data_IF_319792972322
#
_entry.id   IF_319792972322
#
_cell.length_a   1.000
_cell.length_b   1.000
_cell.length_c   1.000
_cell.angle_alpha   90.00
_cell.angle_beta   90.00
_cell.angle_gamma   90.00
#
_symmetry.space_group_name_H-M   'P 1'
#
loop_
_entity.id
_entity.type
_entity.pdbx_description
1 polymer ?
#
# COMPACT_ATOMS: atom_id res chain seq x y z
N UNK A 1 18.25 -25.24 13.63
CA UNK A 1 17.61 -26.56 13.03
C UNK A 1 16.60 -28.22 13.53
N UNK A 2 17.84 -28.25 14.81
CA UNK A 2 17.01 -28.96 16.00
C UNK A 2 15.97 -28.44 17.15
N UNK A 3 15.82 -27.39 16.95
CA UNK A 3 14.92 -27.01 17.78
C UNK A 3 13.01 -26.80 17.41
N UNK A 4 13.11 -26.39 16.37
CA UNK A 4 12.06 -26.26 15.46
C UNK A 4 11.42 -27.84 15.03
N UNK A 5 12.14 -28.76 15.18
CA UNK A 5 11.62 -30.24 15.07
C UNK A 5 11.13 -30.70 15.49
N UNK A 6 11.28 -30.00 17.05
CA UNK A 6 10.56 -31.01 18.19
C UNK A 6 8.97 -29.81 18.42
N UNK A 7 9.09 -29.00 18.04
CA UNK A 7 7.52 -27.88 18.22
C UNK A 7 6.38 -28.68 17.25
N UNK A 8 7.21 -28.90 16.01
CA UNK A 8 6.34 -29.54 15.13
C UNK A 8 5.47 -31.03 15.28
N UNK A 9 6.42 -31.21 16.29
CA UNK A 9 6.05 -33.07 16.46
C UNK A 9 4.92 -32.68 17.38
N UNK A 10 4.92 -31.74 18.50
CA UNK A 10 3.62 -31.35 19.38
C UNK A 10 2.32 -31.09 18.59
N UNK A 11 2.20 -30.39 17.87
CA UNK A 11 1.44 -30.17 16.84
C UNK A 11 0.34 -30.62 16.61
N UNK A 12 0.82 -32.04 16.23
CA UNK A 12 0.18 -33.04 15.23
C UNK A 12 -0.73 -34.43 15.74
N UNK A 13 -0.99 -33.79 17.47
CA UNK A 13 -1.57 -34.73 18.28
C UNK A 13 -3.10 -33.72 18.91
N UNK A 14 -3.98 -33.83 17.60
CA UNK A 14 -5.59 -33.45 18.29
C UNK A 14 -6.51 -33.19 17.24
N UNK A 15 -6.41 -33.72 15.77
CA UNK A 15 -7.74 -33.49 15.37
C UNK A 15 -8.49 -34.55 15.34
N UNK A 16 -9.15 -34.23 16.53
CA UNK A 16 -10.42 -35.06 16.34
C UNK A 16 -11.49 -34.14 16.02
N UNK A 17 -11.67 -34.32 14.85
CA UNK A 17 -13.47 -33.55 14.14
C UNK A 17 -14.38 -34.26 14.77
N UNK A 18 -14.93 -33.93 15.98
CA UNK A 18 -16.62 -34.38 15.54
C UNK A 18 -17.04 -33.27 14.79
N UNK A 19 -17.43 -34.60 14.00
CA UNK A 19 -18.79 -34.68 12.37
C UNK A 19 -20.24 -34.17 13.52
N UNK A 20 -20.43 -32.62 14.01
CA UNK A 20 -22.09 -32.68 14.78
C UNK A 20 -22.78 -32.51 13.22
N UNK A 21 -24.12 -33.15 12.77
CA UNK A 21 -24.57 -33.12 12.03
C UNK A 21 -25.34 -31.67 11.99
N UNK A 22 -24.96 -31.56 10.61
CA UNK A 22 -25.16 -30.17 9.93
C UNK A 22 -26.92 -29.31 10.20
N UNK A 23 -27.03 -28.72 11.09
CA UNK A 23 -28.16 -28.24 11.23
C UNK A 23 -28.49 -27.24 10.25
N UNK A 24 -29.93 -27.55 9.65
CA UNK A 24 -29.84 -26.67 9.07
C UNK A 24 -30.39 -24.96 9.49
N UNK A 25 -29.19 -24.27 9.80
CA UNK A 25 -29.37 -22.93 10.22
C UNK A 25 -30.09 -22.23 9.26
N UNK A 26 -31.27 -21.44 9.63
CA UNK A 26 -32.57 -20.95 8.96
C UNK A 26 -31.63 -19.42 8.93
N UNK A 27 -30.83 -19.12 7.74
CA UNK A 27 -30.37 -18.21 7.56
C UNK A 27 -31.04 -16.61 7.59
N UNK A 28 -31.11 -16.13 8.80
CA UNK A 28 -31.57 -14.77 9.18
C UNK A 28 -30.63 -13.57 8.08
N UNK A 29 -31.54 -12.92 7.30
CA UNK A 29 -30.69 -12.39 6.83
C UNK A 29 -31.14 -10.90 7.61
N UNK A 30 -29.87 -10.00 7.76
CA UNK A 30 -30.43 -9.24 8.50
C UNK A 30 -30.28 -7.42 7.60
N UNK A 31 -29.89 -7.25 6.53
CA UNK A 31 -30.16 -6.14 5.82
C UNK A 31 -31.50 -5.89 4.88
N UNK A 32 -31.34 -5.46 4.45
CA UNK A 32 -32.44 -4.37 3.58
C UNK A 32 -34.08 -4.51 4.89
N UNK A 33 -34.25 -4.53 5.98
CA UNK A 33 -35.23 -4.54 6.57
C UNK A 33 -34.92 -4.14 8.29
N UNK A 34 -35.46 -3.09 8.61
CA UNK A 34 -35.19 -2.59 10.10
C UNK A 34 -36.24 -3.76 10.96
N UNK A 35 -36.78 -4.54 10.04
CA UNK A 35 -37.95 -5.71 11.27
C UNK A 35 -36.68 -7.08 11.33
N UNK A 36 -36.28 -7.10 12.52
CA UNK A 36 -35.47 -8.44 13.22
C UNK A 36 -36.52 -9.71 13.02
N UNK A 37 -35.61 -10.59 12.25
CA UNK A 37 -36.55 -11.84 11.67
C UNK A 37 -36.84 -11.74 10.54
N UNK A 38 -37.22 -10.82 9.58
CA UNK A 38 -37.92 -10.52 8.37
C UNK A 38 -36.94 -11.03 7.30
N UNK A 39 -37.92 -12.68 6.47
CA UNK A 39 -37.23 -12.82 5.33
C UNK A 39 -37.24 -12.34 4.61
N UNK A 40 -36.21 -11.43 3.67
CA UNK A 40 -36.33 -10.51 2.83
C UNK A 40 -35.34 -11.27 1.75
N UNK A 41 -35.07 -12.36 1.71
CA UNK A 41 -34.50 -12.88 0.70
C UNK A 41 -35.02 -13.41 -0.88
N UNK A 42 -36.36 -12.96 -0.68
CA UNK A 42 -37.25 -13.55 -2.40
C UNK A 42 -37.63 -11.84 -2.49
N UNK A 43 -37.66 -10.75 -1.55
CA UNK A 43 -38.07 -9.27 -1.93
C UNK A 43 -36.96 -8.41 -2.28
N UNK A 44 -35.71 -8.72 -2.00
CA UNK A 44 -34.55 -7.43 -2.59
C UNK A 44 -33.11 -8.48 -2.97
N UNK A 45 -32.77 -8.30 -3.66
CA UNK A 45 -31.73 -9.02 -4.40
C UNK A 45 -30.19 -9.11 -3.07
N UNK A 46 -30.18 -9.65 -2.32
CA UNK A 46 -29.54 -9.80 -1.27
C UNK A 46 -28.47 -11.47 -2.01
N UNK A 47 -27.18 -11.14 -1.83
CA UNK A 47 -26.00 -12.03 -1.81
C UNK A 47 -25.58 -12.33 -1.00
N UNK A 48 -25.18 -13.71 -0.19
CA UNK A 48 -24.75 -14.27 1.17
C UNK A 48 -23.49 -15.17 0.91
N UNK A 49 -22.51 -14.19 1.74
CA UNK A 49 -21.14 -15.54 1.42
C UNK A 49 -20.69 -16.04 2.83
N UNK A 50 -20.69 -17.27 2.77
CA UNK A 50 -20.25 -17.86 4.28
C UNK A 50 -19.23 -17.34 4.45
N UNK A 51 -18.98 -17.97 6.11
CA UNK A 51 -17.89 -17.41 6.54
C UNK A 51 -16.84 -18.31 6.23
N UNK A 52 -17.66 -19.80 6.11
CA UNK A 52 -16.71 -20.81 5.69
C UNK A 52 -15.73 -20.83 4.68
N UNK A 53 -16.53 -20.49 3.18
CA UNK A 53 -16.75 -19.93 1.94
C UNK A 53 -15.11 -19.06 2.26
N UNK A 54 -15.69 -17.91 2.92
CA UNK A 54 -14.57 -16.79 3.35
C UNK A 54 -12.92 -17.65 3.82
N UNK A 55 -12.81 -18.02 4.80
CA UNK A 55 -11.82 -18.97 5.70
C UNK A 55 -11.01 -20.31 4.20
N UNK A 56 -11.98 -20.75 3.14
CA UNK A 56 -11.46 -21.45 2.36
C UNK A 56 -10.81 -20.77 1.11
N UNK A 57 -10.98 -19.44 1.28
CA UNK A 57 -9.94 -18.64 0.01
C UNK A 57 -8.60 -18.49 0.73
N UNK A 58 -8.55 -18.20 2.24
CA UNK A 58 -7.49 -18.23 2.83
C UNK A 58 -6.76 -16.56 3.27
N UNK A 59 -7.91 -15.59 2.81
CA UNK A 59 -7.58 -14.39 2.94
C UNK A 59 -7.08 -14.18 4.49
N UNK A 60 -6.45 -12.78 4.25
CA UNK A 60 -5.61 -12.30 5.40
C UNK A 60 -6.18 -11.14 6.16
N UNK A 61 -7.05 -10.34 5.22
CA UNK A 61 -7.50 -9.17 6.09
C UNK A 61 -8.49 -9.04 5.13
N UNK A 62 -9.34 -7.52 5.59
CA UNK A 62 -10.21 -7.26 4.94
C UNK A 62 -10.45 -6.26 3.33
N UNK A 63 -9.02 -6.17 3.31
CA UNK A 63 -8.55 -5.73 1.52
C UNK A 63 -8.47 -7.03 1.36
N UNK A 64 -7.70 -7.73 1.43
CA UNK A 64 -7.70 -9.35 0.59
C UNK A 64 -9.14 -10.11 0.57
N UNK A 65 -10.23 -9.27 1.18
CA UNK A 65 -11.51 -10.07 1.42
C UNK A 65 -12.37 -9.44 0.12
N UNK A 66 -12.04 -8.50 -0.35
CA UNK A 66 -12.71 -7.49 -1.32
C UNK A 66 -12.30 -8.15 -2.62
N UNK A 67 -11.33 -8.74 -3.21
CA UNK A 67 -10.99 -9.42 -4.31
C UNK A 67 -11.66 -10.32 -4.65
N UNK A 68 -12.58 -11.29 -3.34
CA UNK A 68 -13.35 -12.63 -3.45
C UNK A 68 -14.87 -12.04 -3.78
N UNK A 69 -15.08 -11.16 -3.51
CA UNK A 69 -16.81 -10.18 -3.50
C UNK A 69 -16.60 -9.87 -5.06
N UNK A 70 -17.78 -10.66 -5.91
CA UNK A 70 -17.71 -10.52 -7.07
C UNK A 70 -18.51 -9.47 -7.37
N UNK A 71 -18.93 -8.62 -6.80
CA UNK A 71 -19.69 -7.40 -7.22
C UNK A 71 -18.87 -5.98 -6.57
N UNK A 72 -17.63 -6.20 -5.96
CA UNK A 72 -16.94 -5.21 -5.97
C UNK A 72 -16.18 -4.63 -7.27
N UNK A 73 -16.16 -3.73 -7.32
CA UNK A 73 -15.01 -2.89 -8.09
C UNK A 73 -13.65 -2.75 -8.18
N UNK A 74 -13.34 -2.03 -8.93
CA UNK A 74 -11.84 -1.70 -8.56
C UNK A 74 -11.32 -0.81 -7.27
N UNK A 75 -10.76 -1.59 -6.04
CA UNK A 75 -10.04 -1.14 -5.44
C UNK A 75 -8.88 -0.25 -5.40
N UNK A 76 -9.13 0.93 -5.06
CA UNK A 76 -8.24 1.88 -5.08
C UNK A 76 -7.12 2.06 -3.91
N UNK A 77 -6.95 1.40 -3.57
CA UNK A 77 -5.76 0.82 -1.85
C UNK A 77 -5.38 -0.18 -2.17
N UNK A 78 -4.78 -0.76 -3.08
CA UNK A 78 -3.75 -2.11 -3.61
C UNK A 78 -2.49 -2.32 -3.14
N UNK A 79 -1.73 -2.78 -3.48
CA UNK A 79 -0.19 -3.06 -3.59
C UNK A 79 0.42 -2.13 -4.22
N UNK A 80 -0.54 -2.51 -5.05
CA UNK A 80 0.03 -2.28 -6.73
C UNK A 80 -0.01 -0.60 -7.23
N UNK A 81 -1.07 0.30 -6.18
CA UNK A 81 -1.38 1.10 -6.54
C UNK A 81 -0.39 2.05 -5.73
N UNK A 82 -0.02 1.47 -4.17
CA UNK A 82 1.09 1.53 -3.66
C UNK A 82 2.61 1.30 -4.51
N UNK A 83 2.57 0.54 -4.90
CA UNK A 83 4.28 0.41 -5.89
C UNK A 83 4.08 1.71 -6.54
N UNK A 84 3.15 1.98 -7.31
CA UNK A 84 2.86 2.51 -8.52
C UNK A 84 3.79 3.89 -8.42
N UNK A 85 3.21 4.56 -6.90
CA UNK A 85 3.31 5.89 -6.32
C UNK A 85 1.97 6.84 -6.97
N UNK A 86 0.98 5.83 -6.94
CA UNK A 86 -0.33 6.24 -6.96
C UNK A 86 -1.05 7.69 -6.13
N UNK A 87 -2.08 8.06 -6.47
CA UNK A 87 -2.71 9.11 -5.80
C UNK A 87 -3.20 8.99 -4.20
N UNK A 88 -3.33 7.21 -3.88
CA UNK A 88 -3.10 6.56 -2.68
C UNK A 88 -2.30 6.16 -2.56
N UNK A 89 -1.22 6.41 -2.65
CA UNK A 89 -0.14 5.58 -2.37
C UNK A 89 0.25 5.86 -1.16
N UNK A 90 0.51 5.49 -0.03
CA UNK A 90 1.39 5.87 1.30
C UNK A 90 -0.12 6.09 2.38
N UNK A 91 -1.24 5.40 2.04
CA UNK A 91 -2.29 5.95 2.88
C UNK A 91 -2.22 5.24 3.86
N UNK A 92 -1.32 3.78 4.15
CA UNK A 92 -1.38 2.86 5.04
C UNK A 92 -2.50 1.02 4.67
N UNK A 93 -2.54 0.73 5.48
CA UNK A 93 -3.40 -0.26 5.72
C UNK A 93 -4.98 -0.20 5.30
N UNK A 94 -5.17 0.25 4.32
CA UNK A 94 -6.86 0.88 4.42
C UNK A 94 -7.21 -0.04 3.11
N UNK A 95 -8.43 -1.07 2.79
CA UNK A 95 -9.36 -0.77 2.46
C UNK A 95 -10.75 -1.04 2.21
N UNK A 96 -11.31 -0.29 1.09
CA UNK A 96 -12.56 -0.02 1.05
C UNK A 96 -13.53 -0.99 -0.41
N UNK A 97 -14.75 -1.31 0.36
CA UNK A 97 -16.00 -1.83 -0.33
C UNK A 97 -16.80 -0.75 -1.81
N UNK A 98 -16.23 -1.39 -2.93
CA UNK A 98 -16.83 -0.33 -3.94
C UNK A 98 -17.54 -0.96 -4.75
N UNK A 99 -18.77 -1.81 -4.82
CA UNK A 99 -19.81 -2.27 -5.12
C UNK A 99 -20.36 -1.84 -6.60
N UNK A 100 -19.76 -2.51 -7.39
CA UNK A 100 -20.12 -2.56 -8.76
C UNK A 100 -19.39 -1.00 -9.26
N UNK A 101 -18.28 -0.80 -8.69
CA UNK A 101 -17.41 0.82 -9.26
C UNK A 101 -18.51 1.72 -9.52
N UNK A 102 -19.01 2.39 -7.97
CA UNK A 102 -20.05 3.03 -8.26
C UNK A 102 -19.33 4.25 -6.93
N UNK A 103 -18.06 3.58 -6.60
CA UNK A 103 -17.59 4.68 -5.54
C UNK A 103 -17.49 4.30 -3.91
N UNK A 104 -16.60 4.43 -3.61
CA UNK A 104 -16.31 4.07 -2.06
C UNK A 104 -16.79 4.64 -1.12
N UNK A 105 -17.63 5.49 -1.70
CA UNK A 105 -18.29 6.71 -0.38
C UNK A 105 -19.75 5.71 -0.74
N UNK A 106 -19.89 5.59 -1.73
CA UNK A 106 -21.41 5.49 -1.88
C UNK A 106 -22.08 3.78 -1.39
N UNK A 107 -20.95 2.85 -0.88
CA UNK A 107 -21.24 1.63 -0.55
C UNK A 107 -21.25 1.81 1.19
N UNK A 108 -22.63 1.72 1.45
CA UNK A 108 -22.14 1.10 3.17
C UNK A 108 -21.75 -0.01 3.85
N UNK A 109 -20.53 0.47 4.96
CA UNK A 109 -20.22 -0.86 5.44
C UNK A 109 -21.21 -0.77 7.12
N UNK A 110 -21.47 -2.18 7.16
CA UNK A 110 -22.16 -2.50 8.37
C UNK A 110 -21.25 -3.70 9.06
N UNK A 111 -21.35 -3.33 10.52
CA UNK A 111 -20.88 -4.70 11.36
C UNK A 111 -21.91 -4.94 12.11
N UNK A 112 -22.47 -6.18 12.21
CA UNK A 112 -23.71 -6.99 13.08
C UNK A 112 -24.96 -5.82 12.45
N UNK A 113 -25.24 -5.66 11.32
CA UNK A 113 -25.88 -4.23 10.92
C UNK A 113 -26.22 -3.32 11.93
N UNK A 114 -24.90 -2.36 11.92
CA UNK A 114 -24.51 -1.23 12.34
C UNK A 114 -23.23 -0.85 12.02
N UNK A 115 -23.60 0.59 11.64
CA UNK A 115 -22.61 1.42 10.76
C UNK A 115 -21.72 1.61 11.55
N UNK A 116 -20.29 1.14 11.07
CA UNK A 116 -19.24 1.57 11.04
C UNK A 116 -18.37 2.91 11.02
N UNK A 117 -17.50 3.37 11.73
CA UNK A 117 -16.95 4.84 11.79
C UNK A 117 -16.30 4.62 10.40
N UNK A 118 -16.71 5.85 9.84
CA UNK A 118 -15.18 6.31 8.52
C UNK A 118 -14.02 6.10 8.89
N UNK A 119 -12.80 5.98 8.37
CA UNK A 119 -11.71 5.90 8.32
C UNK A 119 -10.82 7.38 8.09
N UNK A 120 -10.51 8.07 8.99
CA UNK A 120 -10.00 9.18 9.54
C UNK A 120 -9.31 9.71 8.59
N UNK A 121 -8.58 9.02 7.61
CA UNK A 121 -7.74 8.84 6.21
C UNK A 121 -8.96 8.93 5.51
N UNK A 122 -8.86 10.11 4.11
CA UNK A 122 -9.53 10.67 3.19
C UNK A 122 -9.02 9.57 2.02
N UNK A 123 -9.70 8.76 1.20
CA UNK A 123 -9.22 8.26 -0.02
C UNK A 123 -9.44 9.17 -1.17
N UNK A 124 -9.00 8.81 -2.34
CA UNK A 124 -9.24 9.61 -3.63
C UNK A 124 -9.58 8.81 -4.98
N UNK A 125 -10.56 9.32 -4.93
CA UNK A 125 -11.39 8.39 -6.57
C UNK A 125 -10.87 9.17 -7.55
N UNK A 126 -10.89 9.04 -8.86
CA UNK A 126 -11.32 9.33 -10.03
C UNK A 126 -12.65 9.57 -10.49
N UNK A 127 -13.09 10.58 -10.27
CA UNK A 127 -14.87 11.44 -10.92
C UNK A 127 -15.11 12.39 -11.43
N UNK A 128 -15.50 12.26 -12.60
CA UNK A 128 -15.38 12.76 -14.01
C UNK A 128 -14.19 13.42 -14.56
N UNK A 129 -13.28 12.74 -14.59
CA UNK A 129 -11.75 13.03 -14.79
C UNK A 129 -11.39 14.01 -13.86
N UNK A 130 -11.74 14.34 -12.54
CA UNK A 130 -10.82 14.81 -11.34
C UNK A 130 -10.85 14.00 -10.05
N UNK A 131 -9.42 14.38 -9.60
CA UNK A 131 -9.18 13.35 -7.93
C UNK A 131 -10.19 13.95 -6.52
N UNK A 132 -10.83 13.32 -6.25
CA UNK A 132 -12.66 13.67 -5.38
C UNK A 132 -11.75 13.10 -3.91
N UNK A 133 -11.34 13.66 -3.00
CA UNK A 133 -11.56 13.21 -1.52
C UNK A 133 -12.49 12.49 -1.28
N UNK A 134 -12.62 11.04 -0.62
CA UNK A 134 -14.20 10.77 -0.44
C UNK A 134 -13.58 9.77 1.13
N UNK A 135 -14.69 9.95 2.08
CA UNK A 135 -14.34 8.96 3.10
C UNK A 135 -15.31 7.69 3.38
N UNK A 136 -14.58 6.50 3.53
CA UNK A 136 -14.51 5.46 3.70
C UNK A 136 -14.87 4.75 5.39
N UNK A 137 -15.32 3.51 4.99
CA UNK A 137 -15.12 2.83 6.35
C UNK A 137 -13.83 1.51 5.92
N UNK A 138 -12.66 1.49 6.78
CA UNK A 138 -11.46 1.18 6.56
C UNK A 138 -12.00 -0.73 6.56
N UNK A 139 -12.28 -1.50 5.48
CA UNK A 139 -12.61 -3.17 5.93
C UNK A 139 -11.25 -3.49 6.58
N UNK A 140 -10.23 -3.19 6.78
CA UNK A 140 -9.27 -4.27 7.90
C UNK A 140 -9.48 -3.96 9.23
N UNK A 141 -10.43 -3.43 9.29
CA UNK A 141 -11.43 -2.79 11.12
C UNK A 141 -11.77 -4.21 11.56
N UNK A 142 -12.37 -4.81 10.35
CA UNK A 142 -13.32 -6.16 10.79
C UNK A 142 -12.49 -7.50 10.69
N UNK A 143 -11.93 -8.42 11.47
CA UNK A 143 -11.82 -9.06 11.73
C UNK A 143 -12.14 -10.56 10.64
N UNK A 144 -11.28 -10.73 9.97
CA UNK A 144 -12.08 -12.29 9.00
C UNK A 144 -12.24 -13.02 9.85
N UNK A 145 -11.17 -13.71 10.73
CA UNK A 145 -11.74 -15.00 11.56
C UNK A 145 -12.66 -15.05 11.93
N UNK A 146 -13.31 -14.04 12.50
CA UNK A 146 -14.81 -14.30 13.47
C UNK A 146 -16.22 -13.81 12.04
N UNK A 147 -15.50 -13.74 11.02
CA UNK A 147 -17.36 -13.60 10.12
C UNK A 147 -17.99 -14.79 9.66
N UNK A 148 -19.13 -14.88 10.57
CA UNK A 148 -20.04 -15.50 9.92
C UNK A 148 -20.66 -16.22 9.02
N UNK A 149 -21.15 -14.74 7.95
CA UNK A 149 -21.09 -14.35 6.96
C UNK A 149 -20.95 -13.46 6.35
N UNK A 150 -21.13 -12.94 5.53
CA UNK A 150 -20.82 -11.37 5.00
C UNK A 150 -22.64 -11.78 3.66
N UNK A 151 -23.32 -10.41 4.31
CA UNK A 151 -24.32 -10.07 3.44
C UNK A 151 -24.11 -8.83 2.56
N UNK A 152 -24.68 -9.05 1.26
CA UNK A 152 -24.45 -7.96 0.14
C UNK A 152 -25.78 -7.44 -0.33
N UNK A 153 -26.38 -6.59 -0.29
CA UNK A 153 -27.58 -5.75 -0.82
C UNK A 153 -27.14 -4.60 -2.05
N UNK A 154 -27.90 -5.23 -2.95
CA UNK A 154 -27.06 -4.81 -4.45
C UNK A 154 -27.47 -3.58 -4.60
N UNK A 155 -29.54 -3.21 -4.26
CA UNK A 155 -29.97 -2.27 -4.96
C UNK A 155 -31.40 -2.00 -3.76
N UNK A 156 -32.45 -1.15 -3.93
CA UNK A 156 -32.73 -0.23 -3.15
C UNK A 156 -32.45 -0.03 -1.57
N UNK A 157 -31.19 -0.02 -1.20
CA UNK A 157 -30.53 0.27 -0.24
C UNK A 157 -30.98 1.38 0.75
N UNK A 158 -30.69 2.33 -0.61
CA UNK A 158 -30.85 3.81 0.15
C UNK A 158 -31.93 4.41 0.64
N UNK A 159 -33.40 3.98 0.19
CA UNK A 159 -34.24 4.09 0.87
C UNK A 159 -34.26 3.29 2.22
N UNK A 160 -33.57 2.81 2.60
CA UNK A 160 -33.09 2.07 3.95
C UNK A 160 -32.44 2.69 5.19
N UNK A 161 -31.48 3.06 4.08
CA UNK A 161 -29.80 3.43 4.65
C UNK A 161 -29.65 5.05 4.27
N UNK A 162 -30.35 5.60 3.55
CA UNK A 162 -29.78 7.03 3.36
C UNK A 162 -28.56 7.01 2.50
N UNK A 163 -28.46 8.13 1.65
CA UNK A 163 -27.63 8.63 0.55
C UNK A 163 -25.88 7.69 0.62
N UNK A 164 -25.37 7.28 1.76
CA UNK A 164 -24.43 6.35 1.61
C UNK A 164 -24.57 4.94 1.21
N UNK A 165 -25.80 4.69 1.11
CA UNK A 165 -25.73 3.19 0.58
C UNK A 165 -26.94 3.41 -1.31
N UNK A 166 -26.10 4.34 -1.70
CA UNK A 166 -26.50 4.33 -3.43
C UNK A 166 -26.23 3.51 -3.93
N UNK A 167 -24.60 2.67 -4.25
CA UNK A 167 -23.83 1.57 -4.46
C UNK A 167 -24.81 0.25 -3.79
N UNK A 168 -25.36 0.10 -2.48
CA UNK A 168 -25.53 -0.84 -1.97
C UNK A 168 -24.76 -0.96 -0.48
N UNK A 169 -25.20 -2.10 0.24
CA UNK A 169 -24.86 -2.29 1.65
C UNK A 169 -23.81 -3.82 1.52
N UNK A 170 -23.41 -3.57 2.50
CA UNK A 170 -22.17 -4.84 2.94
C UNK A 170 -22.36 -4.87 4.20
N UNK A 171 -22.99 -6.02 4.55
CA UNK A 171 -22.94 -6.14 6.07
C UNK A 171 -22.03 -7.24 6.85
N UNK A 172 -21.48 -7.12 7.30
CA UNK A 172 -20.45 -8.09 8.10
C UNK A 172 -20.86 -8.64 8.96
N UNK A 173 -21.04 -9.75 9.24
CA UNK A 173 -21.67 -10.52 10.33
C UNK A 173 -20.64 -11.52 10.56
N UNK A 174 -20.27 -10.93 12.36
CA UNK A 174 -19.60 -11.77 13.17
C UNK A 174 -20.28 -13.02 13.90
N UNK A 175 -19.74 -13.97 14.06
CA UNK A 175 -19.63 -14.93 15.71
C UNK A 175 -20.12 -14.41 16.64
N UNK A 176 -21.51 -13.71 17.39
CA UNK A 176 -21.57 -13.07 18.72
C UNK A 176 -21.88 -14.02 19.31
N UNK A 177 -22.07 -15.62 19.26
CA UNK A 177 -22.35 -16.77 19.90
C UNK A 177 -21.57 -17.42 20.03
N UNK A 178 -20.69 -17.92 19.56
CA UNK A 178 -19.38 -18.81 19.56
C UNK A 178 -18.78 -19.09 20.72
N UNK A 179 -18.82 -20.66 20.55
CA UNK A 179 -18.63 -22.03 21.91
C UNK A 179 -17.52 -22.44 21.40
N UNK A 180 -16.56 -21.98 22.09
CA UNK A 180 -14.98 -23.20 21.59
C UNK A 180 -13.83 -22.95 21.85
N UNK A 181 -12.88 -22.89 21.65
CA UNK A 181 -11.39 -22.61 21.17
C UNK A 181 -10.67 -22.57 20.08
N UNK A 182 -10.32 -22.09 18.65
CA UNK A 182 -9.72 -22.30 17.86
C UNK A 182 -8.91 -21.59 17.98
N UNK A 183 -7.09 -22.07 17.59
CA UNK A 183 -5.83 -21.02 17.61
C UNK A 183 -5.18 -21.17 16.06
N UNK A 184 -5.29 -20.61 15.30
CA UNK A 184 -4.29 -21.17 13.64
C UNK A 184 -2.91 -20.53 13.74
N UNK A 185 -2.16 -20.85 13.40
CA UNK A 185 -0.91 -19.98 13.29
C UNK A 185 -0.30 -20.52 11.59
N UNK A 186 -0.38 -19.43 11.16
CA UNK A 186 0.72 -19.36 9.77
C UNK A 186 1.93 -19.02 9.50
N UNK A 187 3.19 -19.63 8.66
CA UNK A 187 3.80 -18.98 8.07
C UNK A 187 4.31 -19.04 6.95
N UNK A 188 4.30 -18.16 5.74
CA UNK A 188 4.36 -17.63 4.67
C UNK A 188 5.34 -17.32 4.22
N UNK A 189 5.73 -17.80 2.95
CA UNK A 189 7.60 -17.10 2.33
C UNK A 189 7.10 -17.29 1.58
N UNK A 190 8.24 -16.69 0.64
CA UNK A 190 8.19 -16.37 -0.85
C UNK A 190 9.32 -16.67 -1.74
N UNK A 191 9.22 -17.31 -3.10
CA UNK A 191 10.20 -17.88 -3.80
C UNK A 191 10.88 -16.56 -4.13
N UNK A 192 12.17 -16.94 -4.22
CA UNK A 192 13.29 -15.58 -4.64
C UNK A 192 13.18 -14.72 -3.67
N UNK A 193 12.51 -14.22 -2.80
CA UNK A 193 12.05 -13.32 -1.75
C UNK A 193 12.54 -13.64 -0.35
N UNK A 194 13.18 -12.95 -0.01
CA UNK A 194 13.58 -13.22 1.65
C UNK A 194 12.70 -12.89 2.97
N UNK A 195 11.52 -12.56 1.84
CA UNK A 195 10.18 -11.71 3.54
C UNK A 195 9.29 -12.80 4.04
N UNK A 196 9.13 -13.26 5.08
CA UNK A 196 8.42 -14.03 5.51
C UNK A 196 7.04 -12.67 5.62
N UNK A 197 5.67 -14.05 5.91
CA UNK A 197 4.47 -13.12 6.52
C UNK A 197 4.31 -14.42 7.98
N UNK A 198 3.77 -13.99 8.98
CA UNK A 198 2.75 -14.24 10.16
C UNK A 198 1.90 -14.04 10.82
N UNK A 199 0.82 -15.22 10.08
CA UNK A 199 -0.14 -14.89 11.00
C UNK A 199 -0.38 -15.64 12.25
N UNK A 200 -1.34 -14.95 13.25
CA UNK A 200 -1.83 -15.78 14.57
C UNK A 200 -3.75 -15.37 14.46
N UNK A 201 -4.47 -16.31 14.23
CA UNK A 201 -5.94 -16.14 15.03
C UNK A 201 -6.43 -16.89 15.81
N UNK A 202 -6.87 -16.28 16.81
CA UNK A 202 -7.89 -17.22 17.97
C UNK A 202 -9.29 -16.88 17.73
N UNK A 203 -10.05 -17.63 17.70
CA UNK A 203 -11.29 -18.08 18.38
C UNK A 203 -11.74 -18.37 19.75
N UNK A 204 -12.29 -17.68 20.69
CA UNK A 204 -12.75 -17.98 21.94
C UNK A 204 -14.29 -17.75 22.20
N UNK A 205 -15.50 -18.85 22.72
CA UNK A 205 -16.53 -18.28 23.53
C UNK A 205 -16.56 -19.33 24.39
N UNK A 206 -17.38 -18.76 25.36
CA UNK A 206 -18.26 -19.65 25.95
C UNK A 206 -19.63 -19.04 26.67
N UNK A 207 -20.33 -20.01 27.03
CA UNK A 207 -21.87 -19.73 27.52
C UNK A 207 -21.45 -19.99 29.25
N UNK A 208 -22.02 -19.13 29.99
CA UNK A 208 -22.31 -18.87 31.35
C UNK A 208 -23.70 -19.00 32.09
N UNK A 209 -23.50 -18.73 33.11
CA UNK A 209 -25.18 -18.99 33.83
C UNK A 209 -26.30 -19.54 33.34
N UNK A 210 -25.99 -21.10 33.38
CA UNK A 210 -26.89 -21.78 32.19
C UNK A 210 -27.50 -21.57 30.92
N UNK A 211 -26.45 -20.98 30.49
CA UNK A 211 -26.52 -20.43 28.92
C UNK A 211 -27.07 -19.21 28.72
N UNK A 212 -27.20 -18.33 30.01
CA UNK A 212 -28.08 -17.04 29.63
C UNK A 212 -27.19 -15.64 29.20
N UNK A 213 -25.74 -16.43 29.35
CA UNK A 213 -24.74 -15.37 28.59
C UNK A 213 -23.44 -16.10 27.72
N UNK A 214 -23.19 -15.33 26.71
CA UNK A 214 -22.39 -15.61 25.82
C UNK A 214 -21.11 -14.32 26.24
N UNK A 215 -20.19 -15.40 26.07
CA UNK A 215 -18.78 -14.28 25.54
C UNK A 215 -17.95 -15.18 24.81
N UNK A 216 -17.86 -14.17 23.55
CA UNK A 216 -16.77 -14.12 22.24
C UNK A 216 -15.69 -13.41 22.06
N UNK A 217 -14.74 -14.13 21.57
CA UNK A 217 -13.76 -12.93 21.44
C UNK A 217 -12.85 -13.85 20.00
N UNK A 218 -12.41 -12.41 19.41
CA UNK A 218 -12.12 -12.97 18.41
C UNK A 218 -10.53 -12.20 18.27
N UNK A 219 -9.46 -12.66 17.73
CA UNK A 219 -8.20 -11.83 17.45
C UNK A 219 -7.57 -12.64 16.46
N UNK A 220 -7.09 -11.40 15.39
CA UNK A 220 -6.09 -11.31 14.44
C UNK A 220 -4.70 -10.82 14.76
N UNK A 221 -3.85 -11.16 14.42
CA UNK A 221 -2.41 -10.41 14.42
C UNK A 221 -1.62 -11.14 13.50
N UNK A 222 -1.15 -10.30 12.31
CA UNK A 222 -0.64 -10.30 11.39
C UNK A 222 0.80 -9.52 11.01
N UNK A 223 1.82 -10.01 10.80
CA UNK A 223 2.86 -9.47 10.71
C UNK A 223 3.63 -9.78 9.40
N UNK A 224 3.97 -8.74 8.63
CA UNK A 224 4.04 -9.04 6.83
C UNK A 224 5.79 -8.15 7.00
N UNK A 225 6.98 -8.87 6.37
CA UNK A 225 7.63 -8.22 6.30
C UNK A 225 7.74 -7.48 4.70
N UNK A 226 8.22 -6.27 4.09
CA UNK A 226 8.31 -5.85 2.75
C UNK A 226 9.30 -6.21 1.69
N UNK A 227 8.49 -6.31 0.38
CA UNK A 227 9.72 -6.90 -0.68
C UNK A 227 10.00 -5.74 -1.41
N UNK A 228 11.46 -5.45 -1.35
CA UNK A 228 12.10 -4.57 -2.26
C UNK A 228 11.91 -4.90 -3.73
N UNK A 229 12.04 -4.26 -4.76
CA UNK A 229 11.73 -4.51 -6.03
C UNK A 229 13.73 -4.71 -6.41
N UNK A 230 14.22 -4.26 -5.43
CA UNK A 230 15.75 -4.58 -5.66
C UNK A 230 15.99 -5.84 -4.77
N UNK A 231 15.25 -6.83 -4.82
CA UNK A 231 15.80 -7.84 -4.35
C UNK A 231 15.64 -9.36 -5.43
N UNK A 232 15.07 -8.68 -6.42
CA UNK A 232 14.92 -9.20 -7.89
C UNK A 232 15.77 -8.30 -8.69
N UNK A 233 16.95 -8.71 -9.82
CA UNK A 233 17.25 -7.74 -10.79
C UNK A 233 16.24 -7.29 -11.79
N UNK A 234 15.30 -8.24 -12.14
CA UNK A 234 14.10 -7.88 -13.20
C UNK A 234 13.55 -6.54 -12.99
N UNK A 235 12.89 -6.60 -11.17
CA UNK A 235 12.21 -5.75 -10.85
C UNK A 235 12.48 -4.39 -10.32
N UNK A 236 13.86 -4.56 -9.68
CA UNK A 236 14.66 -3.45 -9.58
C UNK A 236 15.48 -2.37 -10.49
N UNK A 237 15.41 -3.28 -11.74
CA UNK A 237 15.98 -2.82 -12.74
C UNK A 237 15.26 -1.46 -13.57
N UNK A 238 16.21 -0.08 -13.78
CA UNK A 238 15.40 0.29 -14.70
C UNK A 238 15.63 0.33 -15.84
N UNK A 239 16.79 -0.26 -16.60
CA UNK A 239 16.70 -0.68 -17.54
C UNK A 239 16.35 -2.25 -17.87
N UNK A 240 15.85 -2.73 -18.91
CA UNK A 240 15.45 -3.83 -18.96
C UNK A 240 15.70 -4.22 -20.25
N UNK A 241 16.87 -3.62 -20.87
CA UNK A 241 17.29 -4.39 -22.42
C UNK A 241 18.25 -5.63 -21.86
N UNK A 242 19.31 -5.68 -20.55
CA UNK A 242 19.80 -6.32 -20.62
C UNK A 242 18.92 -7.91 -20.26
N UNK A 243 17.65 -7.72 -19.91
CA UNK A 243 17.12 -9.07 -20.40
C UNK A 243 16.54 -9.79 -21.15
N UNK A 244 16.29 -9.27 -22.03
CA UNK A 244 15.77 -9.06 -23.61
C UNK A 244 16.96 -10.09 -24.25
N UNK A 245 16.10 -10.95 -24.93
CA UNK A 245 17.34 -11.63 -26.14
C UNK A 245 18.18 -10.99 -27.62
N UNK A 246 19.29 -10.98 -27.57
CA UNK A 246 19.97 -10.33 -28.52
C UNK A 246 19.13 -9.52 -29.25
N UNK A 247 18.69 -10.73 -30.10
CA UNK A 247 17.94 -10.76 -31.65
C UNK A 247 16.74 -9.90 -31.44
N UNK A 248 16.19 -9.69 -30.39
CA UNK A 248 14.75 -8.56 -29.65
C UNK A 248 15.23 -7.52 -30.17
N UNK A 249 14.15 -6.96 -30.84
CA UNK A 249 14.03 -5.48 -31.24
C UNK A 249 14.15 -4.39 -30.30
N UNK A 250 13.77 -4.76 -28.65
CA UNK A 250 13.53 -4.17 -28.01
C UNK A 250 14.94 -4.08 -27.30
N UNK A 251 15.93 -4.54 -27.41
CA UNK A 251 17.26 -4.59 -26.93
C UNK A 251 18.35 -3.45 -27.19
N UNK A 252 18.42 -2.71 -28.43
CA UNK A 252 18.38 -1.69 -28.56
C UNK A 252 17.53 -0.29 -27.98
N UNK A 253 16.07 -0.78 -28.09
CA UNK A 253 14.87 0.35 -27.56
C UNK A 253 15.41 1.38 -26.61
N UNK A 254 15.32 2.48 -26.60
CA UNK A 254 15.31 3.39 -25.44
C UNK A 254 14.24 3.13 -24.71
N UNK A 255 12.92 3.12 -25.00
CA UNK A 255 11.44 3.16 -24.32
C UNK A 255 11.41 1.80 -23.51
N UNK A 256 12.79 0.95 -23.84
CA UNK A 256 12.10 -0.35 -22.90
C UNK A 256 13.57 0.00 -21.90
N UNK A 257 13.13 0.97 -21.37
CA UNK A 257 13.96 1.22 -19.83
C UNK A 257 13.25 2.14 -19.40
N UNK A 258 13.02 2.24 -18.27
CA UNK A 258 11.85 3.16 -17.12
C UNK A 258 13.34 3.97 -15.78
N UNK A 259 14.20 4.58 -17.10
CA UNK A 259 15.46 5.53 -16.02
C UNK A 259 14.52 7.05 -15.74
N UNK A 260 14.92 7.74 -14.72
CA UNK A 260 14.47 8.68 -14.81
C UNK A 260 15.54 9.50 -15.45
N UNK A 261 15.44 11.00 -16.27
CA UNK A 261 16.11 11.75 -16.86
C UNK A 261 17.13 13.29 -15.55
N UNK A 262 16.32 12.45 -14.22
CA UNK A 262 17.37 13.14 -13.47
C UNK A 262 19.03 12.30 -12.83
N UNK A 263 20.16 12.78 -12.63
CA UNK A 263 20.88 12.79 -12.15
C UNK A 263 20.97 12.26 -10.90
N UNK A 264 21.87 11.38 -10.34
CA UNK A 264 22.12 10.81 -9.01
C UNK A 264 23.14 12.42 -8.69
N UNK A 265 23.87 12.30 -9.34
CA UNK A 265 25.09 13.44 -9.17
C UNK A 265 24.53 14.69 -9.44
N UNK A 266 23.24 15.17 -10.33
CA UNK A 266 22.84 16.42 -9.82
C UNK A 266 22.97 17.02 -11.33
N UNK A 267 22.01 17.68 -11.64
CA UNK A 267 22.00 18.83 -12.92
C UNK A 267 22.13 20.33 -12.20
N UNK A 268 22.62 21.21 -12.52
CA UNK A 268 22.78 22.97 -12.03
C UNK A 268 22.57 23.48 -13.45
N UNK A 269 21.81 24.59 -12.75
CA UNK A 269 21.70 25.67 -13.33
C UNK A 269 22.78 27.37 -13.15
N UNK A 270 23.22 27.60 -13.22
CA UNK A 270 23.86 28.90 -12.62
C UNK A 270 23.11 30.75 -12.95
N UNK A 271 21.76 29.95 -13.50
CA UNK A 271 20.60 31.46 -13.41
C UNK A 271 19.68 30.41 -13.60
N UNK A 272 18.64 31.64 -12.96
CA UNK A 272 16.93 30.68 -12.63
C UNK A 272 16.22 30.33 -14.04
N UNK A 273 15.69 29.88 -14.25
CA UNK A 273 14.77 29.87 -15.55
C UNK A 273 14.19 31.31 -16.12
N UNK A 274 13.88 32.15 -15.10
CA UNK A 274 13.25 33.37 -15.34
C UNK A 274 14.50 34.59 -15.54
N UNK A 275 15.76 34.67 -15.78
CA UNK A 275 16.90 35.26 -16.14
C UNK A 275 17.19 34.83 -17.72
N UNK A 276 17.12 33.92 -18.14
CA UNK A 276 17.50 33.09 -19.24
C UNK A 276 17.33 34.22 -20.67
N UNK A 277 16.65 35.29 -20.55
CA UNK A 277 15.98 36.03 -21.53
C UNK A 277 17.55 36.85 -21.91
N UNK A 278 18.05 36.66 -22.82
CA UNK A 278 19.07 37.32 -23.25
C UNK A 278 20.96 37.08 -22.87
N UNK A 279 21.25 36.69 -22.11
CA UNK A 279 22.71 36.30 -21.58
C UNK A 279 23.26 34.53 -22.38
N UNK A 280 24.52 34.97 -23.15
CA UNK A 280 24.79 33.89 -23.54
C UNK A 280 26.46 33.56 -22.38
N UNK A 281 25.70 32.65 -21.55
CA UNK A 281 26.69 31.80 -20.61
C UNK A 281 27.70 30.66 -21.56
N UNK A 282 28.91 31.29 -21.76
CA UNK A 282 29.61 30.83 -22.59
C UNK A 282 30.94 30.20 -21.30
N UNK A 283 30.69 29.46 -20.49
CA UNK A 283 31.86 28.76 -20.04
C UNK A 283 32.50 27.73 -20.20
N UNK A 284 33.86 27.44 -20.00
CA UNK A 284 33.92 25.89 -20.68
C UNK A 284 33.65 24.68 -19.70
N UNK A 285 33.00 25.02 -18.55
CA UNK A 285 32.21 23.80 -18.25
C UNK A 285 30.55 23.67 -18.09
N UNK A 286 30.11 24.87 -18.35
CA UNK A 286 28.50 25.27 -18.18
C UNK A 286 28.50 25.35 -20.21
N UNK A 287 27.22 24.78 -20.60
CA UNK A 287 26.65 24.87 -21.75
C UNK A 287 26.02 26.44 -22.37
N UNK A 288 25.55 26.71 -23.29
CA UNK A 288 25.11 28.05 -23.46
C UNK A 288 24.55 28.64 -22.92
N UNK A 289 23.53 27.99 -22.10
CA UNK A 289 22.11 28.32 -21.03
C UNK A 289 22.83 28.85 -19.43
N UNK A 290 24.02 27.94 -19.69
CA UNK A 290 24.80 27.67 -18.09
C UNK A 290 24.60 26.54 -16.92
N UNK A 291 24.15 25.89 -18.08
CA UNK A 291 23.52 24.57 -17.52
C UNK A 291 24.97 23.71 -17.28
N UNK A 292 25.17 22.83 -16.31
CA UNK A 292 26.41 21.55 -16.60
C UNK A 292 25.55 20.46 -15.33
N UNK A 293 26.24 19.27 -15.27
CA UNK A 293 26.19 17.83 -14.75
C UNK A 293 27.52 17.42 -14.16
N UNK A 294 27.23 17.02 -12.90
CA UNK A 294 28.42 16.28 -12.28
C UNK A 294 28.58 15.05 -12.66
N UNK A 295 29.63 14.06 -13.06
CA UNK A 295 29.47 13.05 -13.56
C UNK A 295 30.70 12.26 -12.65
N UNK A 296 30.61 11.18 -12.47
CA UNK A 296 31.50 10.25 -11.73
C UNK A 296 32.52 10.22 -12.57
N UNK A 297 33.81 10.61 -11.71
CA UNK A 297 35.71 10.68 -12.71
C UNK A 297 35.64 9.43 -13.36
N UNK A 298 35.90 9.12 -14.52
CA UNK A 298 35.87 8.06 -14.90
C UNK A 298 34.92 8.20 -16.50
N UNK A 299 33.83 8.80 -16.59
CA UNK A 299 32.68 8.67 -17.22
C UNK A 299 33.51 9.36 -18.65
N UNK A 300 32.92 9.10 -19.65
CA UNK A 300 33.62 9.38 -20.78
C UNK A 300 32.95 10.99 -21.59
N UNK A 301 32.19 11.67 -20.75
CA UNK A 301 31.96 13.19 -20.24
C UNK A 301 33.09 13.77 -19.57
N UNK A 302 33.75 13.05 -19.10
CA UNK A 302 34.21 13.92 -18.27
C UNK A 302 36.38 14.19 -19.02
N UNK A 303 36.61 12.97 -20.02
CA UNK A 303 37.74 13.31 -20.77
C UNK A 303 37.43 13.41 -22.22
N UNK A 304 36.41 13.71 -22.96
CA UNK A 304 36.06 13.64 -24.47
C UNK A 304 36.13 16.01 -24.76
N UNK A 305 36.36 16.31 -23.57
CA UNK A 305 36.55 18.05 -24.83
C UNK A 305 37.87 18.91 -24.56
N UNK A 306 38.60 17.93 -24.57
CA UNK A 306 40.35 18.85 -24.91
C UNK A 306 41.00 19.24 -24.15
N UNK A 307 40.19 19.46 -22.74
CA UNK A 307 40.53 20.30 -21.52
C UNK A 307 40.95 19.45 -20.29
N UNK A 308 41.93 20.24 -19.63
CA UNK A 308 42.11 19.13 -18.18
C UNK A 308 40.46 18.66 -17.62
N UNK A 309 40.54 17.79 -17.29
CA UNK A 309 39.15 17.17 -16.30
C UNK A 309 39.05 18.03 -15.21
N UNK A 310 37.44 18.87 -15.14
CA UNK A 310 37.26 19.64 -14.28
C UNK A 310 36.56 18.79 -13.01
N UNK A 311 37.96 18.03 -12.77
CA UNK A 311 38.21 16.87 -11.43
C UNK A 311 37.64 17.97 -9.99
N UNK A 312 36.67 17.50 -9.01
CA UNK A 312 35.92 17.89 -8.44
C UNK A 312 37.00 18.06 -7.04
N UNK A 313 38.28 16.85 -6.92
CA UNK A 313 38.54 15.94 -5.81
C UNK A 313 37.95 15.08 -5.19
N UNK A 314 36.73 15.46 -5.36
CA UNK A 314 35.87 14.26 -4.80
C UNK A 314 35.42 12.87 -5.65
N UNK A 315 36.09 12.32 -6.53
CA UNK A 315 35.77 11.26 -7.35
C UNK A 315 34.87 11.66 -8.50
N UNK A 316 34.81 12.94 -8.80
CA UNK A 316 33.85 13.13 -9.91
C UNK A 316 34.28 14.26 -10.64
N UNK A 317 33.50 14.92 -11.89
CA UNK A 317 33.79 16.04 -13.13
C UNK A 317 32.34 16.41 -13.47
N UNK A 318 33.02 17.98 -13.62
CA UNK A 318 32.10 18.72 -14.26
C UNK A 318 32.17 18.49 -15.86
N UNK A 319 30.89 18.16 -15.81
CA UNK A 319 30.35 18.71 -17.63
C UNK A 319 29.61 19.23 -18.39
N UNK A 320 29.56 19.99 -19.24
CA UNK A 320 28.48 20.87 -19.68
C UNK A 320 27.23 20.14 -20.53
N UNK A 321 27.18 19.11 -20.35
CA UNK A 321 26.08 18.12 -20.71
C UNK A 321 24.99 17.82 -20.32
N UNK A 322 24.05 19.67 -20.28
CA UNK A 322 22.88 19.32 -19.16
C UNK A 322 21.56 18.67 -19.39
N UNK A 323 21.46 17.54 -20.26
CA UNK A 323 20.14 17.08 -20.51
C UNK A 323 20.19 15.52 -20.47
N UNK A 324 19.91 15.47 -19.35
CA UNK A 324 19.91 13.95 -18.79
C UNK A 324 20.88 12.71 -19.34
N UNK A 325 21.67 13.06 -19.36
CA UNK A 325 22.74 12.36 -19.85
C UNK A 325 23.37 11.15 -19.13
N UNK A 326 23.39 11.32 -17.87
CA UNK A 326 22.87 10.72 -16.67
C UNK A 326 21.51 10.04 -15.91
N UNK A 327 21.47 8.95 -16.26
CA UNK A 327 19.45 8.58 -16.05
C UNK A 327 19.75 7.79 -14.77
N UNK A 328 18.85 7.95 -13.80
CA UNK A 328 18.95 6.87 -12.46
C UNK A 328 18.03 6.45 -12.37
N UNK A 329 18.12 5.11 -11.81
CA UNK A 329 16.73 4.38 -11.39
C UNK A 329 16.00 4.83 -10.68
N UNK A 330 15.55 5.35 -10.88
CA UNK A 330 14.29 6.07 -10.08
C UNK A 330 13.47 5.13 -8.91
N UNK A 331 13.18 4.26 -9.51
CA UNK A 331 11.92 3.27 -9.61
C UNK A 331 12.85 2.17 -8.32
N UNK A 332 13.65 1.58 -8.63
CA UNK A 332 14.64 0.64 -8.17
C UNK A 332 14.31 0.50 -6.77
N UNK A 333 14.46 1.49 -5.95
CA UNK A 333 14.65 0.92 -4.35
C UNK A 333 13.25 1.27 -3.90
N UNK A 334 11.65 0.93 -4.84
CA UNK A 334 10.93 0.79 -4.26
C UNK A 334 10.31 -0.21 -3.90
N UNK A 335 9.68 0.10 -2.57
CA UNK A 335 8.69 -0.91 -2.12
C UNK A 335 7.78 -1.85 -2.85
N UNK A 336 7.83 -3.15 -3.36
CA UNK A 336 6.67 -4.15 -4.05
C UNK A 336 5.28 -4.19 -3.16
N UNK A 337 5.92 -4.47 -2.12
CA UNK A 337 5.21 -4.48 -1.25
C UNK A 337 5.72 -4.13 0.39
N UNK A 338 4.46 -2.96 1.19
CA UNK A 338 5.33 -2.40 2.25
C UNK A 338 4.85 -3.99 3.89
N UNK A 339 5.84 -3.54 4.25
CA UNK A 339 5.93 -3.96 6.05
C UNK A 339 4.68 -3.89 6.72
N UNK A 340 4.30 -4.50 7.41
CA UNK A 340 2.91 -4.20 7.68
C UNK A 340 2.95 -4.92 9.09
N UNK A 341 2.25 -4.21 10.26
CA UNK A 341 1.78 -5.36 11.67
C UNK A 341 0.82 -4.80 11.71
N UNK A 342 -0.39 -5.39 12.16
CA UNK A 342 -1.95 -5.35 12.39
C UNK A 342 -2.43 -5.93 13.45
N UNK A 343 -3.03 -5.73 14.15
CA UNK A 343 -3.10 -6.38 15.76
C UNK A 343 -5.21 -6.16 15.35
N UNK A 344 -6.28 -7.26 15.44
CA UNK A 344 -7.39 -6.64 15.48
C UNK A 344 -8.13 -7.44 17.05
N UNK A 345 -8.76 -6.87 17.64
CA UNK A 345 -9.90 -7.83 18.63
C UNK A 345 -11.13 -7.58 18.70
N UNK A 346 -11.74 -8.19 18.41
CA UNK A 346 -13.07 -7.71 18.87
C UNK A 346 -14.13 -8.74 20.07
N UNK A 347 -14.79 -8.47 21.02
CA UNK A 347 -15.51 -8.95 21.87
C UNK A 347 -16.68 -8.74 22.05
N UNK A 348 -17.82 -9.89 22.04
CA UNK A 348 -19.02 -9.91 22.34
C UNK A 348 -19.41 -10.04 23.62
N UNK A 349 -20.01 -9.74 24.29
CA UNK A 349 -20.90 -10.44 25.58
C UNK A 349 -22.67 -9.63 25.42
N UNK A 350 -23.09 -11.33 25.53
CA UNK A 350 -24.28 -11.24 24.78
C UNK A 350 -24.96 -12.03 26.45
N UNK A 351 -26.39 -11.32 27.01
CA UNK A 351 -26.73 -11.43 28.21
C UNK A 351 -28.16 -11.39 28.13
N UNK A 352 -29.07 -12.98 28.21
CA UNK A 352 -30.40 -12.87 28.22
C UNK A 352 -31.33 -12.60 29.89
N UNK A 353 -31.61 -11.38 29.94
CA UNK A 353 -32.20 -11.54 31.33
C UNK A 353 -33.60 -12.32 31.31
N UNK A 354 -33.47 -12.55 32.95
CA UNK A 354 -34.89 -13.46 33.25
C UNK A 354 -36.35 -12.59 32.95
N UNK A 355 -36.17 -11.22 32.56
CA UNK A 355 -37.71 -10.59 32.06
C UNK A 355 -37.64 -10.27 30.67
N UNK A 356 -36.55 -11.26 30.23
CA UNK A 356 -37.03 -10.95 28.74
C UNK A 356 -36.25 -9.66 28.15
N UNK A 357 -35.53 -9.35 28.62
CA UNK A 357 -34.60 -7.93 28.18
C UNK A 357 -33.24 -8.35 27.79
N UNK A 358 -32.69 -8.57 26.29
CA UNK A 358 -31.30 -8.94 25.96
C UNK A 358 -30.15 -7.80 25.85
N UNK A 359 -29.36 -8.10 26.87
CA UNK A 359 -28.11 -6.96 26.89
C UNK A 359 -27.15 -7.50 25.92
N UNK A 360 -26.28 -6.59 25.32
CA UNK A 360 -25.17 -7.01 24.24
C UNK A 360 -24.37 -5.89 24.55
N UNK A 361 -22.85 -6.17 24.38
CA UNK A 361 -21.73 -5.63 24.54
C UNK A 361 -20.87 -5.59 23.74
N UNK A 362 -20.45 -4.80 22.69
CA UNK A 362 -19.39 -5.21 21.90
C UNK A 362 -18.07 -4.24 22.08
N UNK A 363 -16.78 -4.95 22.15
CA UNK A 363 -15.38 -4.18 22.11
C UNK A 363 -14.58 -4.44 20.95
N UNK A 364 -14.12 -3.75 20.02
CA UNK A 364 -13.46 -3.61 18.98
C UNK A 364 -12.39 -2.89 19.55
N UNK A 365 -11.29 -3.18 19.03
CA UNK A 365 -9.51 -2.82 19.07
C UNK A 365 -8.95 -3.36 17.65
N UNK A 366 -7.95 -2.07 17.19
CA UNK A 366 -7.63 -2.20 15.78
C UNK A 366 -6.29 -1.18 16.11
N UNK A 367 -5.54 -1.35 15.37
CA UNK A 367 -4.22 -1.42 15.70
C UNK A 367 -3.22 -1.62 14.47
N UNK A 368 -2.61 -1.06 13.41
CA UNK A 368 -2.15 -1.56 12.28
C UNK A 368 -0.83 0.05 12.35
N UNK A 369 0.58 -1.03 11.72
CA UNK A 369 1.43 0.13 11.35
C UNK A 369 2.09 -0.41 10.27
N UNK A 370 2.36 0.63 9.29
CA UNK A 370 2.94 0.69 7.61
C UNK A 370 3.96 1.28 7.33
N UNK A 371 5.46 0.58 7.44
CA UNK A 371 6.55 0.91 6.46
C UNK A 371 6.63 0.81 5.24
N UNK A 372 7.17 1.80 4.51
CA UNK A 372 7.17 1.35 3.14
C UNK A 372 8.49 2.36 2.72
N UNK A 373 9.08 1.52 2.16
CA UNK A 373 10.24 2.37 0.96
C UNK A 373 9.54 3.28 -0.66
N UNK A 374 9.23 4.25 -0.49
CA UNK A 374 8.77 5.22 -2.00
C UNK A 374 9.65 4.93 -2.82
N UNK A 375 9.49 5.61 -4.02
CA UNK A 375 10.76 5.55 -5.12
C UNK A 375 10.70 7.41 -4.20
N UNK A 376 12.12 7.64 -5.26
CA UNK A 376 12.47 9.42 -4.83
C UNK A 376 11.43 10.89 -5.02
N UNK A 377 11.45 10.83 -4.61
CA UNK A 377 10.97 12.73 -4.74
C UNK A 377 11.06 13.52 -6.26
N UNK A 378 10.30 13.61 -6.48
CA UNK A 378 9.85 14.33 -7.99
C UNK A 378 9.89 15.63 -7.08
N UNK A 379 10.10 15.93 -6.15
CA UNK A 379 10.42 17.76 -5.94
C UNK A 379 10.96 18.17 -6.25
N UNK A 380 12.11 17.96 -7.22
CA UNK A 380 13.10 18.97 -7.69
C UNK A 380 12.87 18.84 -9.12
N UNK A 381 11.91 18.21 -9.71
CA UNK A 381 11.69 18.46 -10.99
C UNK A 381 11.02 19.69 -11.62
N UNK A 382 10.02 20.29 -11.17
CA UNK A 382 9.42 21.41 -11.25
C UNK A 382 9.88 22.40 -10.50
N UNK A 383 10.87 22.65 -9.68
CA UNK A 383 11.27 24.40 -9.03
C UNK A 383 12.73 23.73 -8.89
N UNK A 384 12.83 24.88 -9.47
CA UNK A 384 14.54 24.73 -9.03
C UNK A 384 14.95 25.52 -8.27
N UNK A 385 15.50 24.14 -6.99
CA UNK A 385 16.10 24.81 -5.59
C UNK A 385 17.42 25.68 -5.86
N UNK A 386 17.49 27.15 -4.71
CA UNK A 386 18.50 27.80 -5.14
C UNK A 386 19.71 27.15 -3.62
N UNK A 387 20.88 26.80 -4.04
CA UNK A 387 21.77 26.68 -3.29
C UNK A 387 22.20 28.31 -3.43
N UNK A 388 22.76 28.70 -1.99
CA UNK A 388 22.78 29.86 -2.12
C UNK A 388 24.68 30.38 -2.20
N UNK A 389 25.26 31.31 -2.37
CA UNK A 389 26.47 32.02 -2.81
C UNK A 389 27.32 31.44 -1.56
N UNK A 390 26.86 31.25 -0.55
CA UNK A 390 27.49 31.31 1.10
C UNK A 390 27.76 29.81 1.58
N UNK A 391 26.94 28.79 0.57
CA UNK A 391 27.33 27.05 0.71
C UNK A 391 29.01 26.86 0.93
N UNK A 392 29.31 26.08 1.66
CA UNK A 392 30.82 26.11 2.71
C UNK A 392 31.05 25.54 1.49
N UNK A 393 30.78 24.51 0.92
CA UNK A 393 31.47 23.60 -0.06
C UNK A 393 31.41 24.01 -1.40
N UNK A 394 30.30 24.03 -2.10
CA UNK A 394 30.31 24.77 -3.33
C UNK A 394 31.77 25.99 -3.59
N UNK A 395 31.76 26.81 -2.06
CA UNK A 395 32.94 27.70 -1.53
C UNK A 395 34.24 27.06 -1.84
N UNK A 396 34.92 25.58 -1.42
CA UNK A 396 35.66 25.08 -1.49
C UNK A 396 36.09 24.38 -2.57
N UNK A 397 34.88 24.15 -3.49
CA UNK A 397 35.22 23.47 -4.33
C UNK A 397 35.81 24.02 -5.55
N UNK A 398 37.42 24.02 -6.11
CA UNK A 398 38.27 24.02 -6.91
C UNK A 398 38.10 23.21 -8.24
N UNK A 399 38.45 24.01 -9.77
CA UNK A 399 38.49 23.18 -10.55
C UNK A 399 40.11 23.96 -11.20
N UNK A 400 40.48 22.67 -12.20
CA UNK A 400 41.96 22.88 -12.62
C UNK A 400 41.43 23.54 -14.03
N UNK A 401 41.69 25.33 -14.25
CA UNK A 401 41.13 26.50 -15.28
C UNK A 401 42.87 26.38 -15.99
N UNK A 402 43.29 25.68 -16.85
CA UNK A 402 44.56 26.08 -17.42
C UNK A 402 45.94 25.75 -16.42
N UNK A 403 45.54 24.82 -15.92
CA UNK A 403 46.65 24.59 -14.59
C UNK A 403 46.71 25.86 -13.25
N UNK A 404 45.64 26.01 -13.15
CA UNK A 404 45.25 27.22 -12.14
C UNK A 404 44.12 26.70 -11.37
N UNK A 405 44.21 26.32 -9.87
CA UNK A 405 43.09 25.82 -9.04
C UNK A 405 42.28 26.99 -8.70
N UNK A 406 41.07 27.13 -9.63
CA UNK A 406 39.73 28.00 -9.45
C UNK A 406 38.78 27.67 -8.75
N UNK A 407 38.44 28.46 -8.25
CA UNK A 407 37.31 28.44 -7.34
C UNK A 407 36.01 28.59 -8.30
N UNK A 408 35.25 28.25 -9.11
CA UNK A 408 34.39 28.36 -10.31
C UNK A 408 33.04 28.53 -9.89
N UNK A 409 32.68 28.20 -8.33
CA UNK A 409 31.42 28.57 -7.69
C UNK A 409 31.17 29.14 -6.68
N UNK A 410 32.51 30.12 -6.26
CA UNK A 410 32.21 31.13 -5.13
C UNK A 410 31.33 32.51 -5.18
N UNK A 411 30.93 32.08 -4.36
CA UNK A 411 30.01 33.67 -4.59
C UNK A 411 28.95 33.80 -5.11
N UNK A 412 28.47 32.69 -5.33
CA UNK A 412 27.32 32.05 -7.26
C UNK A 412 26.41 31.48 -6.03
N UNK A 413 24.72 31.74 -6.92
CA UNK A 413 24.15 31.07 -6.96
C UNK A 413 24.00 29.80 -7.62
N UNK A 414 23.78 28.26 -7.62
CA UNK A 414 23.34 27.67 -8.01
C UNK A 414 22.09 27.23 -7.86
N UNK A 415 21.32 26.54 -8.81
CA UNK A 415 20.32 26.36 -9.07
C UNK A 415 19.81 24.48 -9.78
N UNK A 416 19.15 23.75 -8.81
CA UNK A 416 19.06 22.02 -9.24
C UNK A 416 17.97 22.18 -9.57
#
# INVERSE_FOLDING_TARGET
MKKITYLMMLLLISSYSLFSAEEEVEEVVVVGSQIKGAKITGALPVSVVSGIDIEATGVDSGDDLLEHIAEQGQNYFTEAEDASGGVNASRGDVGAYNLRNLGVGNTLTLLNGRRLVNSPGYQTELIGGDFVPTVSVNSNLIPVTGIERLEILRDGASAVYGADAVAGVINNVLQDDYEGLSVTARVSGYDHFGAEDTKITAKWGSFFNDGSTNVSVFFDHYDRENINAQEDPRWGAGDHRPFVDDDSPWKTSTSFRNLSSNSLYGQFDMVSSKEHAGESYNHLWTDSNGEFEIFPLGDAKCTNRGHPLFDTGYGTCIAQDGNGALRSNFWGPTDVRSELVRTNIVMFINHDMENGMESFTEFAYYESDSDRTAHASYAFSSSKHRVGPDNYYLNQLKVDVDGVPTAIFAGKNLYI
#
